data_IF_323965693860
#
_entry.id   IF_323965693860
#
_cell.length_a   1.000
_cell.length_b   1.000
_cell.length_c   1.000
_cell.angle_alpha   90.00
_cell.angle_beta   90.00
_cell.angle_gamma   90.00
#
_symmetry.space_group_name_H-M   'P 1'
#
loop_
_entity.id
_entity.type
_entity.pdbx_description
1 polymer ?
#
# COMPACT_ATOMS: atom_id res chain seq x y z
N UNK A 1 -56.79 85.07 -1.97
CA UNK A 1 -55.95 85.21 -1.24
C UNK A 1 -55.28 83.67 -0.39
N UNK A 2 -54.29 82.95 -1.46
CA UNK A 2 -53.81 82.35 -1.29
C UNK A 2 -53.26 81.76 0.40
N UNK A 3 -53.31 80.76 1.14
CA UNK A 3 -51.95 79.99 2.09
C UNK A 3 -52.14 78.79 1.75
N UNK A 4 -51.24 78.29 0.88
CA UNK A 4 -49.83 77.73 1.59
C UNK A 4 -49.84 76.41 2.15
N UNK A 5 -49.35 75.39 1.00
CA UNK A 5 -48.97 74.29 1.51
C UNK A 5 -48.26 73.99 2.96
N UNK A 6 -48.25 73.23 3.53
CA UNK A 6 -47.54 72.09 4.23
C UNK A 6 -47.63 71.13 4.44
N UNK A 7 -46.57 70.18 3.67
CA UNK A 7 -46.54 68.70 3.50
C UNK A 7 -46.29 68.14 4.62
N UNK A 8 -47.23 67.16 5.67
CA UNK A 8 -46.88 66.39 6.91
C UNK A 8 -45.81 65.37 6.37
N UNK A 9 -44.45 65.12 6.55
CA UNK A 9 -44.17 64.21 6.06
C UNK A 9 -44.71 62.40 7.05
N UNK A 10 -45.35 61.85 5.66
CA UNK A 10 -45.79 60.44 6.15
C UNK A 10 -44.57 59.28 6.65
N UNK A 11 -44.63 58.82 7.96
CA UNK A 11 -43.70 58.44 8.27
C UNK A 11 -43.89 56.61 8.40
N UNK A 12 -43.40 56.21 7.03
CA UNK A 12 -43.59 54.51 6.63
C UNK A 12 -43.18 53.68 8.05
N UNK A 13 -44.09 53.25 8.67
CA UNK A 13 -43.34 51.90 9.52
C UNK A 13 -43.36 50.66 8.63
N UNK A 14 -41.79 50.21 8.32
CA UNK A 14 -41.93 48.93 8.00
C UNK A 14 -41.98 48.00 8.90
N UNK A 15 -43.43 47.07 9.37
CA UNK A 15 -43.02 45.88 9.99
C UNK A 15 -42.57 45.15 9.35
N UNK A 16 -41.15 44.61 9.65
CA UNK A 16 -40.39 43.31 9.39
C UNK A 16 -41.34 41.99 9.75
N UNK A 17 -41.75 41.13 8.84
CA UNK A 17 -42.28 39.92 9.07
C UNK A 17 -41.06 38.83 8.89
N UNK A 18 -40.94 38.63 10.52
CA UNK A 18 -39.60 37.54 10.35
C UNK A 18 -40.45 35.86 10.37
N UNK A 19 -39.85 35.49 9.30
CA UNK A 19 -40.42 33.90 8.43
C UNK A 19 -38.93 33.36 9.69
N UNK A 20 -40.17 32.96 10.30
CA UNK A 20 -38.85 31.98 11.02
C UNK A 20 -37.97 30.46 9.64
N UNK A 21 -36.99 30.47 9.72
CA UNK A 21 -36.26 29.84 8.82
C UNK A 21 -36.48 28.34 9.27
N UNK A 22 -37.18 27.06 9.14
CA UNK A 22 -36.81 25.60 9.80
C UNK A 22 -35.50 25.64 8.82
N UNK A 23 -34.44 25.50 10.21
CA UNK A 23 -33.41 24.55 9.48
C UNK A 23 -33.81 23.21 9.65
N UNK A 24 -34.26 23.05 8.52
CA UNK A 24 -34.07 21.35 8.35
C UNK A 24 -32.36 20.72 8.19
N UNK A 25 -32.23 19.88 9.30
CA UNK A 25 -30.95 19.63 10.20
C UNK A 25 -30.52 18.40 8.87
N UNK A 26 -29.18 19.01 8.94
CA UNK A 26 -28.80 18.76 7.84
C UNK A 26 -28.26 16.93 7.99
N UNK A 27 -28.80 16.15 7.07
CA UNK A 27 -28.74 14.33 7.39
C UNK A 27 -27.33 14.16 8.11
N UNK A 28 -27.20 13.38 8.99
CA UNK A 28 -25.72 13.46 9.32
C UNK A 28 -25.28 12.57 8.37
N UNK A 29 -23.68 12.65 8.46
CA UNK A 29 -22.89 12.04 7.45
C UNK A 29 -22.68 10.25 7.90
N UNK A 30 -23.65 9.70 7.41
CA UNK A 30 -23.24 8.09 7.82
C UNK A 30 -21.97 7.77 7.53
N UNK A 31 -21.04 7.42 8.50
CA UNK A 31 -19.77 7.41 8.12
C UNK A 31 -19.26 5.99 7.22
N UNK A 32 -18.99 6.68 6.21
CA UNK A 32 -18.46 5.67 4.98
C UNK A 32 -17.03 4.29 5.96
N UNK A 33 -18.53 3.27 5.72
CA UNK A 33 -17.23 2.07 6.22
C UNK A 33 -16.21 2.48 5.45
N UNK A 34 -14.75 2.66 6.28
CA UNK A 34 -13.53 2.22 5.88
C UNK A 34 -13.29 0.86 6.03
N UNK A 35 -13.29 0.09 4.86
CA UNK A 35 -12.70 -1.13 4.75
C UNK A 35 -10.92 -1.45 5.18
N UNK A 36 -10.71 -1.41 6.78
CA UNK A 36 -9.57 -1.88 6.74
C UNK A 36 -9.08 -3.37 7.29
N UNK A 37 -7.99 -3.68 6.47
CA UNK A 37 -7.73 -5.68 6.76
C UNK A 37 -6.61 -4.48 7.54
N UNK A 38 -7.21 -4.71 8.74
CA UNK A 38 -5.82 -4.78 10.25
C UNK A 38 -5.74 -5.91 11.27
N UNK A 39 -6.14 -6.82 9.97
CA UNK A 39 -5.67 -8.53 10.66
C UNK A 39 -6.77 -8.69 11.77
N UNK A 40 -7.61 -8.24 12.48
CA UNK A 40 -8.51 -8.90 13.10
C UNK A 40 -9.80 -9.62 12.50
N UNK A 41 -10.03 -9.75 11.49
CA UNK A 41 -11.35 -10.67 10.90
C UNK A 41 -10.99 -11.92 11.11
N UNK A 42 -12.25 -12.77 10.98
CA UNK A 42 -12.51 -14.49 11.17
C UNK A 42 -11.34 -14.79 10.12
N UNK A 43 -10.40 -15.76 11.14
CA UNK A 43 -9.36 -16.25 10.13
C UNK A 43 -8.24 -15.95 10.61
N UNK A 44 -7.78 -14.76 10.70
CA UNK A 44 -6.48 -13.96 10.47
C UNK A 44 -5.86 -14.33 12.40
N UNK A 45 -4.41 -15.13 11.58
CA UNK A 45 -3.51 -15.50 13.02
C UNK A 45 -2.19 -14.61 12.24
N UNK A 46 -1.43 -14.41 13.25
CA UNK A 46 0.02 -13.96 13.48
C UNK A 46 0.77 -15.71 12.39
N UNK A 47 1.68 -14.93 11.74
CA UNK A 47 2.46 -16.10 11.08
C UNK A 47 3.41 -15.77 11.88
N UNK A 48 4.40 -16.70 12.38
CA UNK A 48 5.44 -17.15 13.36
C UNK A 48 6.56 -18.05 12.25
N UNK A 49 7.95 -18.60 13.09
CA UNK A 49 8.70 -18.97 12.70
C UNK A 49 8.38 -20.26 12.32
N UNK A 50 7.52 -20.97 12.58
CA UNK A 50 6.88 -22.57 12.33
C UNK A 50 6.17 -22.60 10.84
N UNK A 51 5.86 -21.32 10.36
CA UNK A 51 5.43 -21.28 9.00
C UNK A 51 5.58 -21.12 7.81
N UNK A 52 7.03 -20.71 8.49
CA UNK A 52 8.23 -20.48 7.28
C UNK A 52 9.44 -21.69 7.04
N UNK A 53 9.59 -22.27 5.85
CA UNK A 53 11.23 -22.95 5.66
C UNK A 53 12.19 -22.10 4.57
N UNK A 54 13.22 -22.10 4.95
CA UNK A 54 14.53 -21.72 3.96
C UNK A 54 14.38 -22.11 2.82
N UNK A 55 14.82 -21.50 1.69
CA UNK A 55 14.81 -21.96 0.45
C UNK A 55 16.29 -22.33 -0.08
N UNK A 56 16.75 -20.93 -0.17
CA UNK A 56 18.21 -20.39 -0.75
C UNK A 56 19.25 -19.76 0.02
N UNK A 57 18.35 -19.09 1.37
CA UNK A 57 18.92 -18.33 2.35
C UNK A 57 20.33 -19.36 3.48
N UNK A 58 21.43 -18.27 4.18
CA UNK A 58 22.03 -18.48 4.62
C UNK A 58 22.07 -18.85 6.27
N UNK A 59 21.99 -19.59 7.18
CA UNK A 59 21.41 -19.82 8.67
C UNK A 59 21.46 -18.19 9.39
N UNK A 60 22.26 -17.57 8.98
CA UNK A 60 22.09 -16.09 9.53
C UNK A 60 21.26 -15.10 9.02
N UNK A 61 20.77 -15.24 7.81
CA UNK A 61 20.11 -14.61 6.90
C UNK A 61 18.95 -14.04 7.04
N UNK A 62 18.29 -15.30 7.77
CA UNK A 62 17.07 -14.63 8.81
C UNK A 62 16.37 -15.10 10.22
N UNK A 63 15.77 -14.32 11.27
CA UNK A 63 16.14 -14.19 12.17
C UNK A 63 14.33 -13.11 12.75
N UNK A 64 13.94 -14.50 13.92
CA UNK A 64 12.94 -14.01 14.42
C UNK A 64 13.52 -12.72 16.01
N UNK A 65 12.81 -12.03 16.20
CA UNK A 65 13.31 -11.35 17.52
C UNK A 65 12.01 -10.78 17.99
N UNK A 66 11.70 -10.72 19.10
CA UNK A 66 10.91 -9.90 19.58
C UNK A 66 9.20 -9.83 19.13
N UNK A 67 9.29 -11.13 18.17
CA UNK A 67 7.70 -11.09 17.18
C UNK A 67 8.25 -10.84 16.07
N UNK A 68 9.21 -10.03 15.52
CA UNK A 68 9.91 -9.55 14.30
C UNK A 68 10.13 -10.18 13.41
N UNK A 69 10.54 -10.90 12.52
CA UNK A 69 11.00 -11.07 11.33
C UNK A 69 12.55 -10.18 10.39
N UNK A 70 13.61 -10.38 11.13
CA UNK A 70 14.79 -9.57 10.62
C UNK A 70 15.63 -10.38 9.12
N UNK A 71 15.69 -9.41 8.25
CA UNK A 71 16.97 -10.07 7.29
C UNK A 71 18.30 -9.06 7.25
N UNK A 72 19.28 -9.81 7.05
CA UNK A 72 19.95 -9.15 6.95
C UNK A 72 20.35 -8.82 5.16
N UNK A 73 19.47 -9.63 4.24
CA UNK A 73 19.75 -9.45 2.79
C UNK A 73 21.03 -9.97 2.30
N UNK A 74 21.91 -11.10 3.13
CA UNK A 74 22.75 -11.65 2.79
C UNK A 74 23.33 -12.69 3.04
N UNK A 75 22.82 -13.94 1.68
CA UNK A 75 22.89 -13.38 0.77
C UNK A 75 21.30 -13.18 0.18
N UNK A 76 21.39 -12.57 -0.92
CA UNK A 76 20.14 -12.21 -1.14
C UNK A 76 18.96 -13.76 -1.72
N UNK A 77 18.32 -14.32 -1.08
CA UNK A 77 17.51 -15.49 -0.79
C UNK A 77 16.14 -14.83 -0.11
N UNK A 78 15.25 -15.68 0.04
CA UNK A 78 14.03 -16.04 0.04
C UNK A 78 14.02 -16.99 1.10
N UNK A 79 13.28 -17.24 2.13
CA UNK A 79 12.08 -17.87 2.85
C UNK A 79 11.00 -18.21 2.45
N UNK A 80 9.91 -19.14 2.71
CA UNK A 80 8.79 -19.56 1.93
C UNK A 80 7.83 -20.21 3.17
N UNK A 81 6.61 -19.91 2.66
CA UNK A 81 5.59 -20.79 3.92
C UNK A 81 5.94 -21.98 3.56
N UNK A 82 5.88 -23.12 4.80
CA UNK A 82 6.19 -24.93 5.04
C UNK A 82 4.67 -24.91 4.08
N UNK A 83 3.34 -24.61 3.50
CA UNK A 83 2.52 -24.94 2.90
C UNK A 83 2.02 -23.85 1.90
N UNK A 84 1.50 -24.52 0.38
CA UNK A 84 1.36 -24.24 -0.70
C UNK A 84 0.02 -23.00 0.32
N UNK A 85 -0.29 -21.77 -0.49
CA UNK A 85 -1.80 -21.52 0.06
C UNK A 85 -1.90 -20.39 -1.44
N UNK A 86 -3.50 -20.93 -2.03
CA UNK A 86 -3.82 -20.59 -3.33
C UNK A 86 -4.24 -18.70 -2.91
N UNK A 87 -5.48 -18.73 -1.73
CA UNK A 87 -6.50 -17.70 -1.24
C UNK A 87 -6.08 -17.17 0.18
N UNK A 88 -5.82 -15.85 -0.22
CA UNK A 88 -5.26 -15.67 1.44
C UNK A 88 -6.03 -13.90 1.09
N UNK A 89 -5.89 -13.72 2.88
CA UNK A 89 -5.71 -12.18 3.23
C UNK A 89 -4.37 -12.47 3.63
N UNK A 90 -3.47 -10.80 3.75
CA UNK A 90 -2.34 -11.24 4.15
C UNK A 90 -2.01 -9.38 4.69
N UNK A 91 -1.77 -8.98 5.97
CA UNK A 91 -1.66 -8.04 6.34
C UNK A 91 -0.16 -8.14 6.42
N UNK A 92 0.54 -7.00 6.53
CA UNK A 92 2.06 -6.90 6.47
C UNK A 92 2.61 -5.63 6.96
N UNK A 93 3.17 -5.44 8.79
CA UNK A 93 4.10 -4.25 8.18
C UNK A 93 5.60 -4.48 7.91
N UNK A 94 6.04 -3.64 7.81
CA UNK A 94 7.60 -3.27 7.03
C UNK A 94 8.16 -2.18 7.45
N UNK A 95 9.32 -2.39 7.77
CA UNK A 95 10.21 -1.03 7.68
C UNK A 95 11.61 -1.52 7.19
N UNK A 96 12.68 -0.54 6.46
CA UNK A 96 14.02 -1.08 6.07
C UNK A 96 14.56 0.11 7.69
N UNK A 97 15.94 -0.81 7.75
CA UNK A 97 16.77 -0.15 9.05
C UNK A 97 17.76 0.57 7.79
N UNK A 98 17.92 1.06 6.76
CA UNK A 98 18.89 1.54 6.15
C UNK A 98 18.19 2.02 5.15
N UNK A 99 18.43 3.47 4.58
CA UNK A 99 18.02 4.34 3.33
C UNK A 99 18.57 3.65 1.90
N UNK A 100 17.27 3.29 1.33
CA UNK A 100 17.48 2.92 -0.06
C UNK A 100 17.46 1.57 0.36
N UNK A 101 16.69 1.00 1.68
CA UNK A 101 16.09 -0.66 1.28
C UNK A 101 15.84 -1.00 -0.04
N UNK A 102 15.88 -2.49 -0.35
CA UNK A 102 15.32 -2.92 -1.18
C UNK A 102 15.11 -4.49 -0.50
N UNK A 103 13.39 -4.69 -0.94
CA UNK A 103 12.96 -6.18 -0.03
C UNK A 103 11.73 -6.16 -1.05
N UNK A 104 10.83 -7.90 -0.78
CA UNK A 104 9.90 -7.81 -1.30
C UNK A 104 9.16 -9.03 -0.80
N UNK A 105 8.16 -9.13 -1.13
CA UNK A 105 7.05 -10.64 -0.89
C UNK A 105 6.36 -11.03 -1.97
N UNK A 106 7.02 -12.45 -1.82
CA UNK A 106 6.64 -12.64 -3.16
C UNK A 106 5.09 -13.68 -3.14
N UNK A 107 4.40 -13.37 -3.57
CA UNK A 107 3.51 -14.42 -3.77
C UNK A 107 3.25 -15.28 -5.00
N UNK A 108 2.14 -16.53 -4.46
CA UNK A 108 2.46 -16.94 -6.22
C UNK A 108 3.67 -17.96 -6.46
N UNK A 109 4.46 -17.77 -5.92
CA UNK A 109 5.75 -18.09 -6.15
C UNK A 109 5.98 -19.53 -6.91
N UNK A 110 6.21 -20.24 -8.19
CA UNK A 110 6.43 -21.33 -8.84
C UNK A 110 6.75 -21.76 -8.19
N UNK A 111 6.74 -23.82 -8.03
CA UNK A 111 7.29 -24.52 -7.43
C UNK A 111 8.30 -25.17 -7.76
N UNK A 112 8.52 -24.82 -9.78
CA UNK A 112 9.40 -25.43 -10.48
C UNK A 112 10.66 -23.97 -9.47
N UNK A 113 10.54 -22.83 -9.97
CA UNK A 113 11.29 -21.93 -9.35
C UNK A 113 11.92 -22.04 -7.89
N UNK A 114 11.06 -22.23 -6.58
CA UNK A 114 11.66 -22.90 -5.56
C UNK A 114 12.55 -23.69 -5.78
N UNK A 115 12.13 -25.08 -6.40
CA UNK A 115 12.79 -26.21 -6.27
C UNK A 115 14.28 -25.95 -7.15
N UNK A 116 14.25 -25.07 -7.92
CA UNK A 116 15.55 -24.47 -8.33
C UNK A 116 16.70 -23.52 -7.36
N UNK A 117 15.86 -23.08 -6.60
CA UNK A 117 16.66 -22.14 -6.30
C UNK A 117 17.04 -23.15 -4.70
N UNK A 118 16.25 -24.07 -4.33
CA UNK A 118 16.51 -25.07 -3.59
C UNK A 118 17.93 -25.64 -3.46
N UNK A 119 17.61 -26.52 -4.67
CA UNK A 119 18.71 -27.44 -5.51
C UNK A 119 19.90 -27.13 -5.68
N UNK A 120 20.44 -25.82 -6.15
CA UNK A 120 21.02 -24.46 -6.42
C UNK A 120 21.82 -24.14 -4.96
N UNK A 121 20.82 -23.59 -4.64
CA UNK A 121 21.80 -23.23 -2.44
C UNK A 121 22.51 -21.90 -3.10
N UNK A 122 22.12 -21.25 -3.92
CA UNK A 122 22.98 -19.91 -4.87
C UNK A 122 21.30 -18.52 -4.93
N UNK A 123 22.34 -17.42 -4.34
CA UNK A 123 21.40 -16.25 -4.59
C UNK A 123 20.67 -16.38 -5.50
N UNK A 124 19.74 -15.45 -5.25
CA UNK A 124 18.23 -15.36 -6.19
C UNK A 124 17.20 -15.19 -5.73
N UNK A 125 16.13 -14.93 -6.89
CA UNK A 125 14.92 -14.58 -6.35
C UNK A 125 13.69 -15.66 -7.12
N UNK A 126 12.53 -16.31 -6.60
CA UNK A 126 11.63 -16.83 -7.18
C UNK A 126 11.02 -16.23 -8.44
N UNK A 127 10.58 -17.07 -9.46
CA UNK A 127 9.28 -16.41 -10.54
C UNK A 127 8.05 -16.86 -9.25
N UNK A 128 7.35 -15.74 -9.80
CA UNK A 128 6.08 -15.40 -8.89
C UNK A 128 5.55 -14.25 -9.35
N UNK A 129 4.64 -13.64 -8.32
CA UNK A 129 4.45 -12.28 -8.16
C UNK A 129 5.22 -11.23 -7.07
N UNK A 130 5.52 -10.40 -7.81
CA UNK A 130 6.12 -9.86 -6.39
C UNK A 130 5.42 -8.77 -5.85
N UNK A 131 5.20 -8.05 -4.83
CA UNK A 131 4.88 -7.17 -4.27
C UNK A 131 5.94 -6.41 -3.32
N UNK A 132 6.17 -5.21 -4.09
CA UNK A 132 7.54 -4.51 -4.13
C UNK A 132 8.22 -3.91 -2.43
N UNK A 133 8.80 -4.10 -1.48
CA UNK A 133 9.13 -3.48 -0.68
C UNK A 133 10.26 -2.39 -0.71
N UNK A 134 10.43 -1.23 -0.71
CA UNK A 134 11.24 -0.29 -1.00
C UNK A 134 11.17 1.04 -0.05
N UNK A 135 12.72 1.34 1.05
CA UNK A 135 12.50 2.59 1.62
C UNK A 135 12.48 4.08 0.42
N UNK A 136 11.43 4.30 1.40
CA UNK A 136 11.48 5.97 0.60
C UNK A 136 13.05 6.60 -0.02
N UNK A 137 14.07 6.34 0.88
CA UNK A 137 15.39 7.14 -0.42
C UNK A 137 15.68 6.05 -1.04
N UNK A 138 14.98 5.20 -1.80
CA UNK A 138 15.41 4.29 -2.78
C UNK A 138 15.35 5.01 -4.01
N UNK A 139 14.32 5.73 -4.18
CA UNK A 139 14.43 7.12 -5.75
C UNK A 139 15.62 7.54 -5.49
N UNK A 140 15.68 8.36 -4.77
CA UNK A 140 16.67 9.38 -4.46
C UNK A 140 18.28 8.29 -5.08
N UNK A 141 18.38 7.36 -4.56
CA UNK A 141 19.79 6.73 -4.51
C UNK A 141 19.39 5.45 -6.07
N UNK A 142 18.18 5.48 -6.66
CA UNK A 142 18.00 5.25 -7.95
C UNK A 142 18.60 6.23 -8.95
N UNK A 143 17.66 7.21 -8.82
CA UNK A 143 18.21 8.32 -10.37
C UNK A 143 19.55 8.90 -9.45
N UNK A 144 20.21 9.01 -8.55
CA UNK A 144 21.72 9.22 -8.00
C UNK A 144 22.49 8.10 -9.17
N UNK A 145 22.38 7.30 -9.15
CA UNK A 145 23.43 5.79 -9.57
C UNK A 145 22.98 5.52 -10.77
N UNK A 146 21.86 5.73 -11.75
CA UNK A 146 21.78 5.49 -12.85
C UNK A 146 21.75 6.26 -13.86
N UNK A 147 21.28 7.71 -12.98
CA UNK A 147 21.35 8.89 -13.74
C UNK A 147 20.05 8.82 -14.86
N UNK A 148 19.06 8.36 -14.46
CA UNK A 148 17.84 8.66 -15.09
C UNK A 148 16.35 8.60 -14.18
N UNK A 149 15.19 8.62 -14.38
CA UNK A 149 14.20 9.16 -13.71
C UNK A 149 13.56 7.74 -13.12
N UNK A 150 13.22 8.00 -12.45
CA UNK A 150 12.31 6.71 -11.90
C UNK A 150 11.00 6.91 -11.92
N UNK A 151 10.80 6.27 -13.14
CA UNK A 151 9.03 6.97 -13.63
C UNK A 151 8.34 5.60 -13.58
N UNK A 152 9.53 4.09 -13.59
CA UNK A 152 8.89 2.40 -13.67
C UNK A 152 8.38 1.88 -12.47
N UNK A 153 8.80 2.66 -11.12
CA UNK A 153 8.64 1.93 -9.85
C UNK A 153 8.04 3.39 -8.75
N UNK A 154 7.20 2.77 -7.60
CA UNK A 154 7.18 3.56 -6.60
C UNK A 154 7.60 2.88 -5.58
N UNK A 155 7.99 3.57 -4.26
CA UNK A 155 8.38 3.14 -2.95
C UNK A 155 6.91 2.27 -2.03
N UNK A 156 5.55 2.51 -2.77
CA UNK A 156 4.56 1.96 -1.76
C UNK A 156 3.97 0.66 -2.29
N UNK A 157 4.68 -0.06 -2.94
CA UNK A 157 3.92 -1.49 -2.70
C UNK A 157 3.44 -2.02 -4.24
N UNK A 158 4.33 -1.65 -5.48
CA UNK A 158 3.93 -1.80 -6.76
C UNK A 158 3.97 -3.35 -6.64
N UNK A 159 2.88 -3.70 -7.46
CA UNK A 159 2.96 -5.50 -7.55
C UNK A 159 3.33 -5.52 -9.25
N UNK A 160 3.90 -6.91 -9.56
CA UNK A 160 4.29 -7.10 -11.02
C UNK A 160 5.28 -8.94 -10.91
N UNK A 161 5.28 -9.07 -12.36
CA UNK A 161 5.82 -10.32 -11.83
C UNK A 161 7.46 -10.21 -12.35
N UNK A 162 7.59 -11.51 -12.14
CA UNK A 162 8.85 -12.07 -11.81
C UNK A 162 9.75 -12.96 -12.42
N UNK A 163 10.21 -13.02 -13.22
CA UNK A 163 10.67 -14.24 -13.89
C UNK A 163 9.47 -14.63 -15.42
N UNK A 164 9.59 -15.71 -15.20
CA UNK A 164 8.75 -16.51 -16.55
C UNK A 164 7.07 -16.19 -16.30
N UNK A 165 6.49 -15.47 -15.03
CA UNK A 165 5.37 -15.44 -14.91
C UNK A 165 4.76 -14.11 -15.90
N UNK A 166 3.51 -13.80 -16.19
CA UNK A 166 2.58 -13.17 -16.86
C UNK A 166 1.55 -12.91 -15.51
N UNK A 167 1.19 -11.19 -15.27
CA UNK A 167 0.18 -11.13 -14.69
C UNK A 167 -0.32 -9.55 -15.87
N UNK A 168 -1.66 -9.65 -15.43
CA UNK A 168 -2.13 -8.44 -16.22
C UNK A 168 -2.76 -7.18 -15.23
N UNK A 169 -1.79 -6.69 -14.93
CA UNK A 169 -1.73 -5.13 -13.76
C UNK A 169 -3.25 -4.52 -13.78
N UNK A 170 -3.64 -3.72 -12.87
CA UNK A 170 -4.70 -3.07 -13.08
C UNK A 170 -4.19 -1.37 -12.87
N UNK A 171 -4.87 -0.83 -13.57
CA UNK A 171 -4.27 0.73 -13.55
C UNK A 171 -3.98 1.32 -11.88
N UNK A 172 -3.06 2.44 -11.43
CA UNK A 172 -2.57 2.61 -12.68
C UNK A 172 -0.63 1.84 -12.78
N UNK A 173 -0.27 1.83 -14.15
CA UNK A 173 0.65 0.96 -14.66
C UNK A 173 1.58 1.90 -14.69
N UNK A 174 2.78 1.06 -14.86
CA UNK A 174 4.22 1.67 -15.42
C UNK A 174 4.25 1.88 -16.51
N UNK A 175 4.95 2.24 -17.58
CA UNK A 175 5.12 2.74 -18.88
C UNK A 175 5.34 1.30 -19.46
N UNK A 176 5.77 0.14 -19.20
CA UNK A 176 6.00 -0.79 -19.91
C UNK A 176 4.59 -1.43 -19.73
N UNK A 177 3.86 -1.59 -18.26
CA UNK A 177 2.38 -2.34 -18.65
C UNK A 177 2.51 -3.34 -18.33
N UNK A 178 3.60 -3.79 -17.35
CA UNK A 178 3.80 -5.00 -16.50
C UNK A 178 3.74 -4.81 -15.11
N UNK A 179 3.78 -3.69 -14.57
CA UNK A 179 3.75 -3.00 -13.25
C UNK A 179 2.48 -2.28 -13.09
N UNK A 180 1.83 -2.91 -11.71
CA UNK A 180 0.39 -1.92 -10.96
C UNK A 180 1.39 -1.35 -10.05
N UNK A 181 1.31 0.18 -9.84
CA UNK A 181 1.08 0.68 -8.90
C UNK A 181 0.26 1.22 -7.61
N UNK A 182 0.36 1.42 -6.97
CA UNK A 182 -0.94 1.48 -5.61
C UNK A 182 -1.47 3.14 -5.92
N UNK A 183 -3.22 2.51 -5.82
CA UNK A 183 -3.56 3.93 -6.32
C UNK A 183 -4.20 4.91 -4.99
#
# INVERSE_FOLDING_TARGET
MNPLLNATPLFALLLGALSPSLHAGEPTAVPVARAFIDGTGPGFRDLTAADFTKVNSADDTWAWKDGILHCTGKPRSVMRTVREITNFEMTVEWRHLKVGGNSGIFVWATPESIKRLTDAGKPGLPHGIEVQVLDLGYTQEYETRFKKPSDWFTTHGDVFPVGAVKMTPFPPVAPDGKRSFPS
#
